data_IF_004987689429
#
_entry.id   IF_004987689429
#
_cell.length_a   1.000
_cell.length_b   1.000
_cell.length_c   1.000
_cell.angle_alpha   90.00
_cell.angle_beta   90.00
_cell.angle_gamma   90.00
#
_symmetry.space_group_name_H-M   'P 1'
#
loop_
_entity.id
_entity.type
_entity.pdbx_description
1 polymer ?
#
# COMPACT_ATOMS: atom_id res chain seq x y z
N UNK A 1 22.44 18.75 -11.63
CA UNK A 1 21.61 18.59 -10.84
C UNK A 1 20.37 17.62 -11.13
N UNK A 2 20.14 17.14 -12.12
CA UNK A 2 19.68 15.66 -12.74
C UNK A 2 19.52 14.65 -11.46
N UNK A 3 21.04 14.62 -11.49
CA UNK A 3 21.08 13.03 -10.83
C UNK A 3 20.87 12.96 -9.43
N UNK A 4 20.93 14.66 -8.65
CA UNK A 4 20.58 14.82 -7.33
C UNK A 4 18.84 14.46 -6.84
N UNK A 5 18.61 14.53 -8.34
CA UNK A 5 16.58 14.76 -8.38
C UNK A 5 16.16 13.10 -8.13
N UNK A 6 16.97 12.21 -9.05
CA UNK A 6 16.52 10.90 -9.71
C UNK A 6 16.89 10.25 -8.01
N UNK A 7 18.02 10.35 -7.23
CA UNK A 7 18.80 9.86 -5.40
C UNK A 7 17.07 10.25 -4.95
N UNK A 8 16.79 11.43 -4.88
CA UNK A 8 15.73 11.88 -4.17
C UNK A 8 14.37 11.45 -4.01
N UNK A 9 13.91 11.13 -5.44
CA UNK A 9 12.49 10.62 -5.93
C UNK A 9 12.70 9.43 -5.31
N UNK A 10 14.06 8.54 -6.02
CA UNK A 10 13.93 6.93 -5.15
C UNK A 10 13.36 6.89 -3.47
N UNK A 11 14.26 7.72 -2.65
CA UNK A 11 14.35 7.58 -1.79
C UNK A 11 12.73 8.15 -0.90
N UNK A 12 12.15 9.03 -1.60
CA UNK A 12 10.61 9.25 -1.18
C UNK A 12 9.63 7.76 -1.62
N UNK A 13 9.97 7.65 -2.45
CA UNK A 13 9.20 6.36 -2.76
C UNK A 13 9.22 5.01 -1.82
N UNK A 14 10.76 5.44 -1.43
CA UNK A 14 11.08 3.93 -0.07
C UNK A 14 10.26 4.19 1.18
N UNK A 15 10.23 5.45 1.62
CA UNK A 15 9.81 5.75 2.96
C UNK A 15 8.49 5.59 2.61
N UNK A 16 7.89 5.77 1.58
CA UNK A 16 6.21 5.22 1.27
C UNK A 16 6.06 3.74 1.22
N UNK A 17 6.64 2.80 0.51
CA UNK A 17 6.63 1.86 0.09
C UNK A 17 7.06 0.90 1.72
N UNK A 18 8.05 1.31 2.19
CA UNK A 18 8.38 0.21 3.16
C UNK A 18 7.91 0.44 4.80
N UNK A 19 6.77 0.68 4.72
CA UNK A 19 5.90 0.23 6.09
C UNK A 19 5.84 -0.38 6.68
N UNK A 20 5.82 -1.03 7.59
CA UNK A 20 5.70 -2.37 8.31
C UNK A 20 5.25 -3.21 8.95
N UNK A 21 3.68 -2.04 8.79
CA UNK A 21 2.47 -2.59 9.23
C UNK A 21 1.73 -2.68 7.41
N UNK A 22 1.71 -2.03 6.93
CA UNK A 22 1.27 -1.69 5.72
C UNK A 22 1.87 -2.36 4.13
N UNK A 23 3.29 -2.88 4.67
CA UNK A 23 3.81 -3.32 3.49
C UNK A 23 3.36 -4.92 2.94
N UNK A 24 3.28 -5.80 4.07
CA UNK A 24 2.77 -7.26 3.64
C UNK A 24 1.58 -6.99 3.63
N UNK A 25 0.59 -6.37 3.56
CA UNK A 25 -0.75 -6.15 2.56
C UNK A 25 -0.67 -5.58 1.25
N UNK A 26 0.49 -4.74 0.95
CA UNK A 26 0.74 -3.96 -0.73
C UNK A 26 1.46 -5.61 -1.27
N UNK A 27 2.17 -6.49 -0.59
CA UNK A 27 2.78 -7.35 -1.73
C UNK A 27 1.43 -8.08 -2.03
N UNK A 28 0.31 -8.66 -0.37
CA UNK A 28 -0.10 -9.46 -1.33
C UNK A 28 -1.19 -8.81 -2.16
N UNK A 29 -1.42 -7.96 -2.37
CA UNK A 29 -2.58 -6.74 -3.06
C UNK A 29 -1.92 -7.25 -4.57
N UNK A 30 -0.54 -6.87 -5.11
CA UNK A 30 0.47 -7.39 -5.69
C UNK A 30 0.28 -8.29 -6.39
N UNK A 31 0.44 -9.33 -5.11
CA UNK A 31 0.01 -11.00 -5.68
C UNK A 31 -1.05 -11.43 -6.40
N UNK A 32 -2.23 -10.63 -5.60
CA UNK A 32 -3.43 -10.96 -5.96
C UNK A 32 -3.90 -10.44 -7.42
N UNK A 33 -2.94 -9.48 -7.61
CA UNK A 33 -3.38 -8.60 -9.26
C UNK A 33 -2.41 -9.71 -9.85
N UNK A 34 -1.51 -10.02 -9.80
CA UNK A 34 -0.37 -11.08 -10.76
C UNK A 34 -1.36 -12.55 -11.14
N UNK A 35 -1.92 -13.11 -10.18
CA UNK A 35 -2.73 -14.42 -9.88
C UNK A 35 -4.03 -14.10 -11.13
N UNK A 36 -4.68 -12.71 -10.74
CA UNK A 36 -6.07 -12.45 -12.11
C UNK A 36 -5.03 -12.20 -13.21
N UNK A 37 -4.04 -11.85 -13.51
CA UNK A 37 -3.85 -11.67 -14.90
C UNK A 37 -3.15 -12.90 -15.83
N UNK A 38 -2.55 -14.06 -14.43
CA UNK A 38 -2.24 -14.95 -14.95
C UNK A 38 -3.36 -15.52 -15.70
N UNK A 39 -4.43 -15.56 -14.42
CA UNK A 39 -5.58 -16.35 -14.65
C UNK A 39 -6.58 -15.83 -16.33
N UNK A 40 -6.48 -14.56 -16.13
CA UNK A 40 -7.12 -14.07 -17.30
C UNK A 40 -6.61 -13.69 -19.15
N UNK A 41 -4.98 -13.92 -19.15
CA UNK A 41 -3.96 -13.56 -19.89
C UNK A 41 -3.03 -14.93 -20.38
N UNK A 42 -3.04 -15.77 -19.36
CA UNK A 42 -1.65 -16.67 -19.23
C UNK A 42 -0.55 -16.33 -18.80
N UNK A 43 0.09 -17.10 -18.08
CA UNK A 43 1.31 -16.94 -18.21
C UNK A 43 2.79 -16.47 -18.54
N UNK A 44 2.12 -16.63 -20.12
CA UNK A 44 3.33 -15.67 -21.21
C UNK A 44 2.68 -13.96 -21.38
N UNK A 45 2.02 -13.98 -20.95
CA UNK A 45 0.80 -12.99 -21.35
C UNK A 45 1.17 -11.34 -20.10
N UNK A 46 1.54 -11.67 -19.10
CA UNK A 46 1.56 -11.05 -17.70
C UNK A 46 2.45 -9.83 -17.92
N UNK A 47 1.89 -8.37 -17.61
CA UNK A 47 2.90 -7.44 -17.12
C UNK A 47 3.12 -7.34 -15.83
N UNK A 48 2.63 -7.78 -14.86
CA UNK A 48 3.34 -7.65 -13.67
C UNK A 48 4.40 -8.64 -13.45
N UNK A 49 5.56 -8.69 -13.49
CA UNK A 49 6.89 -9.39 -12.84
C UNK A 49 7.02 -10.06 -14.05
N UNK A 50 6.96 -9.40 -15.24
CA UNK A 50 7.27 -10.32 -16.03
C UNK A 50 8.08 -10.91 -16.98
N UNK A 51 8.59 -11.85 -16.86
CA UNK A 51 9.98 -12.20 -17.20
C UNK A 51 10.29 -12.73 -15.51
N UNK A 52 9.85 -12.79 -14.38
CA UNK A 52 10.32 -13.30 -12.91
C UNK A 52 9.79 -14.97 -13.12
N UNK A 53 10.73 -16.04 -13.27
CA UNK A 53 10.39 -17.19 -13.29
C UNK A 53 10.37 -17.99 -12.03
N UNK A 54 9.22 -18.23 -12.14
CA UNK A 54 9.10 -19.84 -10.56
C UNK A 54 9.42 -21.07 -10.98
N UNK A 55 8.94 -21.36 -9.60
CA UNK A 55 8.87 -23.04 -9.72
C UNK A 55 7.23 -23.69 -10.15
N UNK A 56 6.19 -22.82 -10.24
CA UNK A 56 5.19 -23.09 -10.61
C UNK A 56 4.79 -24.08 -11.84
N UNK A 57 4.09 -24.94 -12.02
CA UNK A 57 4.05 -25.91 -13.18
C UNK A 57 4.13 -24.89 -14.41
N UNK A 58 3.68 -23.74 -14.15
CA UNK A 58 3.55 -23.27 -16.05
C UNK A 58 4.35 -21.90 -15.72
N UNK A 59 5.58 -22.25 -15.26
CA UNK A 59 6.81 -21.31 -14.98
C UNK A 59 6.54 -19.84 -14.27
N UNK A 60 5.17 -19.81 -13.14
CA UNK A 60 5.06 -18.88 -11.96
C UNK A 60 5.52 -18.97 -11.34
N UNK A 61 6.01 -17.86 -10.67
CA UNK A 61 6.23 -18.05 -9.36
C UNK A 61 5.12 -18.37 -8.40
N UNK A 62 5.18 -18.82 -7.24
CA UNK A 62 4.49 -19.15 -5.86
C UNK A 62 4.89 -17.64 -4.91
N UNK A 63 3.70 -17.10 -3.87
CA UNK A 63 3.44 -16.47 -3.06
C UNK A 63 4.97 -15.74 -2.82
N UNK A 64 5.74 -16.61 -2.33
CA UNK A 64 7.29 -16.07 -1.79
C UNK A 64 8.31 -16.12 -2.55
N UNK A 65 7.98 -17.18 -3.76
CA UNK A 65 9.44 -16.23 -4.57
C UNK A 65 8.73 -15.34 -5.52
N UNK A 66 7.66 -15.07 -5.19
CA UNK A 66 7.31 -13.50 -6.58
C UNK A 66 7.70 -12.11 -5.23
N UNK A 67 6.97 -12.58 -3.80
CA UNK A 67 7.58 -11.58 -2.96
C UNK A 67 9.24 -11.41 -2.95
N UNK A 68 10.26 -12.23 -2.78
CA UNK A 68 11.94 -11.77 -3.13
C UNK A 68 12.07 -11.35 -3.98
N UNK A 69 11.66 -12.16 -5.35
CA UNK A 69 12.13 -11.79 -6.77
C UNK A 69 11.66 -10.09 -7.00
N UNK A 70 10.71 -9.49 -6.12
CA UNK A 70 10.22 -8.34 -6.38
C UNK A 70 11.45 -7.54 -5.51
N UNK A 71 11.82 -7.85 -4.49
CA UNK A 71 12.65 -7.25 -3.54
C UNK A 71 13.95 -6.13 -4.33
N UNK A 72 14.03 -5.24 -3.68
CA UNK A 72 15.48 -4.30 -4.66
C UNK A 72 16.67 -5.14 -3.89
N UNK A 73 17.99 -4.69 -4.89
CA UNK A 73 18.52 -5.77 -4.31
C UNK A 73 19.40 -5.81 -2.59
N UNK A 74 19.66 -6.83 -2.25
CA UNK A 74 20.65 -6.92 -1.09
C UNK A 74 19.01 -6.58 0.38
N UNK A 75 17.92 -6.52 -0.15
CA UNK A 75 16.84 -6.22 0.22
C UNK A 75 15.96 -7.73 0.41
N UNK A 76 16.04 -8.86 -0.32
CA UNK A 76 15.21 -9.61 -0.31
C UNK A 76 15.89 -10.60 1.26
N UNK A 77 14.14 -11.63 1.61
CA UNK A 77 14.75 -12.26 2.76
C UNK A 77 15.95 -13.23 2.95
N UNK A 78 16.05 -12.93 4.77
CA UNK A 78 17.54 -13.98 4.89
C UNK A 78 17.38 -15.51 4.50
N UNK A 79 18.38 -15.92 4.36
CA UNK A 79 18.57 -17.79 4.33
C UNK A 79 17.36 -18.74 5.41
N UNK A 80 16.47 -19.18 4.32
CA UNK A 80 15.31 -20.31 5.48
C UNK A 80 14.07 -19.44 5.66
N UNK A 81 14.17 -18.15 5.77
CA UNK A 81 12.98 -17.22 5.82
C UNK A 81 11.72 -17.35 4.00
N UNK A 82 10.45 -17.58 5.14
CA UNK A 82 9.12 -18.03 4.08
C UNK A 82 7.77 -18.42 5.15
N UNK A 83 7.56 -17.69 4.51
CA UNK A 83 5.42 -17.89 4.91
C UNK A 83 5.46 -19.56 4.92
N UNK A 84 4.31 -19.34 5.64
CA UNK A 84 3.63 -21.02 5.49
C UNK A 84 2.56 -21.05 4.45
N UNK A 85 2.50 -20.33 3.37
CA UNK A 85 1.55 -19.95 2.38
C UNK A 85 2.05 -21.22 1.25
N UNK A 86 3.73 -21.80 1.09
CA UNK A 86 3.91 -22.48 -0.12
C UNK A 86 3.15 -22.30 -1.34
N UNK A 87 2.40 -23.56 -1.94
CA UNK A 87 1.89 -23.29 -2.95
C UNK A 87 0.74 -22.99 -2.50
N UNK A 88 -0.33 -22.48 -2.20
CA UNK A 88 -1.58 -22.63 -2.06
C UNK A 88 -1.55 -21.00 -2.97
N UNK A 89 -2.40 -20.84 -3.68
CA UNK A 89 -2.69 -19.84 -4.82
C UNK A 89 -3.64 -18.50 -4.00
N UNK A 90 -4.20 -18.78 -2.81
CA UNK A 90 -5.31 -17.96 -2.51
C UNK A 90 -4.82 -17.97 -1.06
N UNK A 91 -3.66 -17.45 -0.32
CA UNK A 91 -4.09 -17.49 0.90
C UNK A 91 -4.51 -16.20 1.68
N UNK A 92 -4.72 -16.65 2.72
CA UNK A 92 -5.65 -15.71 3.46
C UNK A 92 -4.89 -13.98 4.10
N UNK A 93 -5.62 -13.72 4.03
CA UNK A 93 -4.75 -12.12 3.75
C UNK A 93 -4.18 -11.52 5.17
N UNK A 94 -5.19 -11.72 5.78
CA UNK A 94 -4.86 -11.16 7.73
C UNK A 94 -3.83 -12.03 8.37
N UNK A 95 -3.78 -13.42 7.77
CA UNK A 95 -3.28 -14.66 8.53
C UNK A 95 -1.74 -14.24 7.56
N UNK A 96 -1.53 -14.38 6.51
CA UNK A 96 -0.69 -14.46 5.53
C UNK A 96 0.47 -12.90 6.12
N UNK A 97 -0.62 -11.55 6.19
CA UNK A 97 0.10 -10.12 6.11
C UNK A 97 0.97 -10.53 7.54
N UNK A 98 0.52 -11.26 8.79
CA UNK A 98 0.95 -11.22 9.81
C UNK A 98 2.10 -11.75 9.90
N UNK A 99 2.21 -13.36 8.92
CA UNK A 99 3.13 -13.76 8.73
C UNK A 99 4.66 -13.01 7.88
N UNK A 100 4.32 -11.98 7.33
CA UNK A 100 5.31 -12.20 6.51
C UNK A 100 5.53 -10.42 7.78
N UNK A 101 4.79 -9.88 8.31
CA UNK A 101 5.82 -9.22 9.43
C UNK A 101 6.83 -9.73 10.17
N UNK A 102 6.66 -11.03 10.65
CA UNK A 102 7.71 -11.76 11.58
C UNK A 102 9.06 -12.31 10.76
N UNK A 103 8.56 -11.90 9.50
CA UNK A 103 10.44 -12.63 8.26
C UNK A 103 11.26 -11.80 8.87
N UNK A 104 12.25 -12.23 8.29
CA UNK A 104 14.15 -11.04 8.37
C UNK A 104 14.27 -11.42 6.81
N UNK A 105 14.92 -9.90 7.12
CA UNK A 105 15.77 -9.71 5.73
C UNK A 105 17.51 -9.99 6.12
N UNK A 106 18.18 -9.59 4.50
CA UNK A 106 19.90 -9.38 4.98
C UNK A 106 19.92 -7.94 5.52
N UNK A 107 20.70 -7.97 6.28
CA UNK A 107 21.08 -6.40 6.51
C UNK A 107 22.38 -6.21 6.07
N UNK A 108 22.22 -5.25 4.28
CA UNK A 108 23.66 -4.22 4.46
C UNK A 108 24.90 -4.67 4.80
N UNK A 109 24.77 -4.48 6.38
CA UNK A 109 25.90 -3.95 7.22
C UNK A 109 25.95 -5.34 8.11
N UNK A 110 25.67 -6.25 7.64
CA UNK A 110 25.84 -7.77 7.95
C UNK A 110 24.94 -8.32 9.21
N UNK A 111 24.30 -9.44 9.12
CA UNK A 111 23.39 -10.13 10.03
C UNK A 111 21.55 -10.11 9.48
N UNK A 112 20.80 -10.17 10.52
CA UNK A 112 19.18 -10.01 9.93
C UNK A 112 19.03 -8.97 10.39
N UNK A 113 17.72 -7.93 9.43
CA UNK A 113 16.88 -7.02 10.87
C UNK A 113 15.57 -7.90 9.82
N UNK A 114 14.67 -6.60 10.72
CA UNK A 114 12.97 -7.26 10.41
C UNK A 114 12.82 -6.86 9.17
N UNK A 115 12.49 -7.82 8.38
CA UNK A 115 12.01 -7.78 6.72
C UNK A 115 10.66 -6.27 6.29
N UNK A 116 10.79 -5.92 5.39
CA UNK A 116 10.22 -4.60 4.99
C UNK A 116 9.89 -4.48 3.77
N UNK A 117 8.84 -4.94 3.07
CA UNK A 117 8.81 -5.22 1.38
C UNK A 117 9.09 -3.27 0.83
N UNK A 118 10.15 -3.75 0.48
CA UNK A 118 10.73 -2.77 -0.30
C UNK A 118 10.91 -3.03 -1.97
N UNK A 119 9.82 -2.98 -2.87
CA UNK A 119 9.72 -3.49 -3.89
C UNK A 119 10.50 -2.18 -5.03
N UNK A 120 11.21 -3.21 -6.04
CA UNK A 120 11.52 -2.63 -7.08
C UNK A 120 10.97 -2.79 -8.31
N UNK A 121 10.54 -0.73 -8.56
CA UNK A 121 9.47 -0.88 -9.70
C UNK A 121 9.56 -1.57 -10.82
N UNK A 122 10.99 -1.37 -10.80
CA UNK A 122 11.32 -1.64 -12.42
C UNK A 122 11.46 -3.33 -12.75
N UNK A 123 11.33 -4.25 -11.44
CA UNK A 123 10.78 -5.38 -11.42
C UNK A 123 9.30 -5.63 -11.53
N UNK A 124 8.60 -4.76 -11.03
CA UNK A 124 6.82 -5.10 -10.94
C UNK A 124 6.57 -4.82 -12.31
N UNK A 125 7.08 -3.94 -13.65
CA UNK A 125 6.95 -3.52 -14.50
C UNK A 125 7.79 -3.39 -15.84
N UNK A 126 8.26 -4.07 -16.94
CA UNK A 126 8.98 -3.67 -17.50
C UNK A 126 9.04 -1.78 -17.96
N UNK A 127 9.98 -1.72 -18.28
CA UNK A 127 9.90 -0.31 -19.20
C UNK A 127 8.80 -0.35 -20.27
N UNK A 128 8.45 0.54 -20.34
CA UNK A 128 7.04 0.61 -21.08
C UNK A 128 5.50 -0.19 -21.10
N UNK A 129 5.65 -1.22 -19.48
CA UNK A 129 4.90 -1.37 -19.50
C UNK A 129 3.56 -0.68 -18.84
N UNK A 130 4.12 0.41 -18.16
CA UNK A 130 2.91 0.78 -17.08
C UNK A 130 2.43 2.03 -17.90
N UNK A 131 1.05 1.88 -17.49
CA UNK A 131 0.67 3.47 -18.30
C UNK A 131 0.57 4.77 -17.62
N UNK A 132 1.17 4.42 -16.51
CA UNK A 132 1.29 5.90 -15.91
C UNK A 132 3.02 6.09 -14.67
N UNK A 133 3.29 7.12 -14.55
CA UNK A 133 4.77 7.14 -13.85
C UNK A 133 4.86 5.90 -12.53
N UNK A 134 4.99 5.94 -12.27
CA UNK A 134 5.93 5.09 -10.87
C UNK A 134 6.25 6.10 -9.63
N UNK A 135 6.01 6.61 -9.26
CA UNK A 135 6.73 8.12 -8.57
C UNK A 135 6.59 8.00 -7.30
N UNK A 136 5.00 7.53 -6.73
CA UNK A 136 4.43 7.06 -5.38
C UNK A 136 3.98 6.03 -5.15
N UNK A 137 3.98 5.59 -4.01
CA UNK A 137 3.00 4.27 -3.95
C UNK A 137 1.57 4.30 -4.23
N UNK A 138 0.79 5.27 -4.78
CA UNK A 138 -0.25 5.73 -5.12
C UNK A 138 -0.20 5.30 -6.81
N UNK A 139 0.71 5.34 -7.24
CA UNK A 139 0.66 5.50 -9.09
C UNK A 139 1.40 3.95 -9.15
N UNK A 140 2.21 3.47 -8.04
CA UNK A 140 2.34 2.06 -8.07
C UNK A 140 0.89 0.88 -8.07
N UNK A 141 0.41 1.08 -7.17
CA UNK A 141 -0.53 0.30 -6.54
C UNK A 141 -1.70 0.75 -7.57
N UNK A 142 -1.75 1.99 -8.67
CA UNK A 142 -2.78 2.41 -9.51
C UNK A 142 -2.60 1.44 -10.70
N UNK A 143 -1.26 1.26 -11.02
CA UNK A 143 -0.67 0.72 -12.28
C UNK A 143 -1.11 -0.84 -12.12
N UNK A 144 -1.11 -1.32 -10.73
CA UNK A 144 -1.44 -2.95 -10.69
C UNK A 144 -2.92 -2.69 -10.57
N UNK A 145 -3.75 -1.56 -10.04
CA UNK A 145 -4.97 -1.76 -10.24
C UNK A 145 -5.67 -1.68 -11.55
N UNK A 146 -4.87 -0.98 -12.52
CA UNK A 146 -5.59 -0.97 -13.80
C UNK A 146 -5.29 -2.46 -14.75
N UNK A 147 -4.09 -3.71 -13.69
CA UNK A 147 -4.39 -4.58 -14.33
C UNK A 147 -5.21 -5.96 -13.88
N UNK A 148 -5.75 -5.35 -12.80
CA UNK A 148 -7.01 -6.21 -11.78
C UNK A 148 -8.09 -5.51 -13.05
N UNK A 149 -8.25 -4.42 -13.15
CA UNK A 149 -9.28 -4.50 -14.39
C UNK A 149 -9.78 -4.49 -15.54
N UNK A 150 -8.07 -4.72 -16.28
CA UNK A 150 -7.99 -5.49 -17.06
C UNK A 150 -8.23 -6.80 -17.12
N UNK A 151 -8.04 -7.67 -15.93
CA UNK A 151 -8.60 -8.91 -15.57
C UNK A 151 -10.54 -8.97 -15.72
N UNK A 152 -10.82 -8.26 -14.99
CA UNK A 152 -11.94 -8.15 -14.42
C UNK A 152 -13.25 -8.11 -16.38
N UNK A 153 -12.17 -6.86 -16.73
CA UNK A 153 -13.13 -7.08 -18.51
C UNK A 153 -12.90 -8.00 -19.28
N UNK A 154 -11.24 -8.65 -18.72
CA UNK A 154 -11.27 -9.95 -19.96
C UNK A 154 -12.41 -11.61 -19.24
N UNK A 155 -12.39 -11.78 -18.45
CA UNK A 155 -13.09 -12.68 -17.65
C UNK A 155 -13.81 -12.56 -16.71
N UNK A 156 -14.71 -11.05 -16.10
CA UNK A 156 -15.63 -10.89 -15.33
C UNK A 156 -15.19 -11.75 -14.00
N UNK A 157 -15.68 -10.55 -13.11
CA UNK A 157 -15.44 -10.58 -11.72
C UNK A 157 -15.68 -11.82 -11.49
N UNK A 158 -17.09 -12.81 -11.36
CA UNK A 158 -17.62 -13.76 -11.06
C UNK A 158 -16.11 -14.86 -11.11
N UNK A 159 -15.77 -14.76 -12.36
CA UNK A 159 -14.55 -15.90 -13.05
C UNK A 159 -13.17 -15.55 -11.52
N UNK A 160 -12.91 -14.38 -11.53
CA UNK A 160 -11.87 -14.08 -10.45
C UNK A 160 -12.25 -14.41 -8.87
N UNK A 161 -13.91 -14.48 -8.27
CA UNK A 161 -14.06 -15.39 -7.39
C UNK A 161 -12.88 -14.77 -6.08
N UNK A 162 -12.55 -15.58 -5.24
CA UNK A 162 -11.66 -15.31 -4.10
C UNK A 162 -10.51 -14.27 -4.45
N UNK A 163 -9.72 -14.11 -5.68
CA UNK A 163 -8.56 -13.89 -6.03
C UNK A 163 -8.64 -12.60 -5.78
N UNK A 164 -10.71 -12.18 -6.39
CA UNK A 164 -10.39 -10.21 -6.80
C UNK A 164 -10.78 -10.03 -4.98
N UNK A 165 -11.87 -10.72 -4.21
CA UNK A 165 -11.96 -10.52 -2.77
C UNK A 165 -10.79 -10.65 -2.22
N UNK A 166 -9.47 -11.42 -2.27
CA UNK A 166 -8.53 -11.33 -1.29
C UNK A 166 -7.58 -9.92 -2.09
N UNK A 167 -7.55 -9.36 -2.99
CA UNK A 167 -7.01 -8.19 -3.59
C UNK A 167 -8.07 -7.09 -2.88
N UNK A 168 -9.41 -6.76 -2.69
CA UNK A 168 -10.53 -5.93 -2.29
C UNK A 168 -9.49 -5.99 -0.42
N UNK A 169 -10.10 -7.23 0.35
CA UNK A 169 -9.40 -7.31 1.19
C UNK A 169 -8.22 -6.83 1.89
N UNK A 170 -7.07 -7.58 0.97
CA UNK A 170 -5.38 -6.22 0.98
C UNK A 170 -5.53 -4.89 0.58
N UNK A 171 -6.41 -4.52 -0.44
CA UNK A 171 -6.29 -3.06 -0.29
C UNK A 171 -6.80 -2.34 0.91
N UNK A 172 -7.88 -3.09 1.48
CA UNK A 172 -8.75 -2.38 3.01
C UNK A 172 -7.37 -2.37 3.85
N UNK A 173 -6.66 -3.68 3.58
CA UNK A 173 -5.64 -3.61 4.90
C UNK A 173 -4.42 -2.44 4.66
N UNK A 174 -3.66 -2.43 3.35
CA UNK A 174 -3.12 -1.41 3.36
C UNK A 174 -3.67 0.22 3.70
N UNK A 175 -4.98 0.21 3.81
CA UNK A 175 -5.49 1.13 4.24
C UNK A 175 -5.21 1.78 5.39
N UNK A 176 -6.71 0.67 6.07
CA UNK A 176 -6.11 0.47 7.86
C UNK A 176 -4.60 0.46 8.56
N UNK A 177 -3.92 -0.27 8.33
CA UNK A 177 -2.60 0.05 8.56
C UNK A 177 -1.83 1.35 8.50
N UNK A 178 -2.09 2.07 6.86
CA UNK A 178 -1.45 3.18 7.12
C UNK A 178 -2.33 4.29 7.76
N UNK A 179 -3.70 4.54 8.09
CA UNK A 179 -4.36 5.32 9.22
C UNK A 179 -3.99 4.77 10.68
N UNK A 180 -3.77 3.67 10.99
CA UNK A 180 -3.10 3.15 12.43
C UNK A 180 -1.70 3.79 12.50
N UNK A 181 -0.55 3.98 11.53
CA UNK A 181 0.33 4.00 11.55
C UNK A 181 1.16 5.63 11.75
N UNK A 182 -0.06 5.91 11.54
CA UNK A 182 -0.03 7.71 11.59
C UNK A 182 -0.81 8.55 12.93
N UNK A 183 -1.64 7.48 13.27
CA UNK A 183 -3.00 8.05 14.09
C UNK A 183 -2.72 9.10 15.06
N UNK A 184 -1.87 8.78 16.15
CA UNK A 184 -1.67 10.52 17.22
C UNK A 184 -1.41 11.23 16.62
N UNK A 185 -0.21 11.37 15.72
CA UNK A 185 0.58 12.41 14.79
C UNK A 185 -0.91 13.63 13.90
N UNK A 186 -0.66 12.29 13.36
CA UNK A 186 -2.40 13.07 12.71
C UNK A 186 -3.24 13.57 13.25
N UNK A 187 -3.96 12.88 14.85
CA UNK A 187 -4.93 13.93 15.37
C UNK A 187 -4.21 14.85 15.68
N UNK A 188 -2.87 15.11 16.44
CA UNK A 188 -2.38 16.08 16.47
C UNK A 188 -2.45 17.02 15.94
N UNK A 189 -1.58 16.80 14.51
CA UNK A 189 -1.54 17.75 13.66
C UNK A 189 -3.28 18.71 12.94
N UNK A 190 -3.96 17.78 12.78
CA UNK A 190 -5.18 18.48 12.28
C UNK A 190 -5.68 19.07 13.62
N UNK A 191 -5.48 18.74 14.97
CA UNK A 191 -6.17 19.82 16.09
C UNK A 191 -4.98 20.91 16.18
N UNK A 192 -3.23 21.05 15.74
CA UNK A 192 -2.71 22.40 15.86
C UNK A 192 -2.94 22.91 14.03
N UNK A 193 -3.73 22.85 13.13
CA UNK A 193 -3.90 22.97 12.40
C UNK A 193 -5.61 24.04 12.61
N UNK A 194 -6.36 23.50 13.29
CA UNK A 194 -7.56 23.84 13.37
C UNK A 194 -7.35 24.98 14.46
N UNK A 195 -6.50 24.66 15.27
CA UNK A 195 -6.20 25.86 16.24
C UNK A 195 -5.26 27.19 15.65
N UNK A 196 -4.02 26.75 14.67
CA UNK A 196 -3.04 27.84 14.82
C UNK A 196 -3.67 28.49 13.54
N UNK A 197 -4.18 27.72 12.20
CA UNK A 197 -4.34 28.03 11.29
C UNK A 197 -6.21 28.90 10.60
N UNK A 198 -7.07 27.73 11.91
CA UNK A 198 -8.38 28.19 11.74
C UNK A 198 -8.95 29.33 12.64
N UNK A 199 -7.87 29.56 13.33
CA UNK A 199 -8.07 30.09 14.75
C UNK A 199 -9.49 29.68 15.77
N UNK A 200 -9.62 28.09 15.33
CA UNK A 200 -10.61 27.31 15.56
C UNK A 200 -10.98 26.66 17.36
N UNK A 201 -11.09 26.80 18.70
CA UNK A 201 -11.01 25.67 19.67
C UNK A 201 -11.83 24.49 19.68
N UNK A 202 -12.17 23.94 18.43
CA UNK A 202 -12.48 22.64 17.86
C UNK A 202 -11.58 21.89 18.30
N UNK A 203 -11.29 20.91 18.99
CA UNK A 203 -10.81 19.52 19.24
C UNK A 203 -11.75 18.52 18.36
N UNK A 204 -10.79 17.59 17.46
CA UNK A 204 -11.19 16.51 16.84
C UNK A 204 -11.95 15.59 17.63
N UNK A 205 -12.85 14.70 17.49
CA UNK A 205 -13.38 13.79 18.12
C UNK A 205 -12.48 12.85 17.65
N UNK A 206 -12.24 11.30 18.25
CA UNK A 206 -11.35 10.30 17.95
C UNK A 206 -12.53 9.23 18.01
N UNK A 207 -12.66 8.25 16.99
CA UNK A 207 -13.04 6.60 17.35
C UNK A 207 -11.22 5.67 17.44
N UNK A 208 -12.05 4.41 17.90
CA UNK A 208 -10.78 3.24 18.08
C UNK A 208 -11.72 2.47 17.28
N UNK A 209 -11.82 2.07 16.00
CA UNK A 209 -12.06 1.35 15.10
C UNK A 209 -10.87 -0.14 15.24
N UNK A 210 -11.71 -1.42 14.81
CA UNK A 210 -10.65 -2.28 15.13
C UNK A 210 -10.08 -2.76 13.29
N UNK A 211 -8.67 -2.73 13.50
CA UNK A 211 -8.13 -3.29 12.32
C UNK A 211 -8.85 -5.06 11.58
N UNK A 212 -8.57 -5.41 10.83
CA UNK A 212 -8.66 -6.76 10.15
C UNK A 212 -8.05 -7.72 10.93
N UNK A 213 -6.58 -7.63 11.59
CA UNK A 213 -6.06 -8.40 12.76
C UNK A 213 -6.74 -8.53 14.20
N UNK A 214 -7.93 -7.50 14.30
CA UNK A 214 -8.27 -7.64 15.79
C UNK A 214 -7.37 -6.65 16.61
N UNK A 215 -6.51 -5.34 16.06
CA UNK A 215 -6.01 -4.25 16.78
C UNK A 215 -6.89 -3.12 16.74
N UNK A 216 -7.09 -2.81 17.81
CA UNK A 216 -7.83 -0.95 18.06
C UNK A 216 -6.64 -0.13 17.28
N UNK A 217 -7.04 1.19 16.76
CA UNK A 217 -6.12 1.87 16.60
C UNK A 217 -6.94 3.88 16.20
N UNK A 218 -6.37 4.61 16.42
CA UNK A 218 -7.31 5.59 16.85
C UNK A 218 -7.07 6.52 15.39
N UNK A 219 -8.31 7.31 15.25
CA UNK A 219 -8.59 7.83 13.78
C UNK A 219 -9.56 8.79 14.27
N UNK A 220 -10.00 9.88 13.52
CA UNK A 220 -11.16 11.06 13.67
C UNK A 220 -12.13 10.52 12.98
N UNK A 221 -12.65 10.64 13.86
CA UNK A 221 -14.43 10.35 13.97
C UNK A 221 -14.90 11.85 13.53
N UNK A 222 -14.72 11.97 11.76
CA UNK A 222 -15.26 13.21 10.99
C UNK A 222 -16.86 13.22 11.54
N UNK A 223 -17.90 12.65 11.45
CA UNK A 223 -19.53 12.61 12.08
C UNK A 223 -19.33 13.72 13.05
N UNK A 224 -18.61 12.96 14.07
CA UNK A 224 -18.76 12.94 15.84
C UNK A 224 -18.37 14.77 15.49
N UNK A 225 -17.42 14.87 15.06
CA UNK A 225 -16.42 16.24 14.62
C UNK A 225 -17.68 17.23 14.19
N UNK A 226 -17.76 17.11 13.02
CA UNK A 226 -18.93 17.98 12.45
C UNK A 226 -20.10 17.95 13.34
N UNK A 227 -20.83 17.20 13.96
CA UNK A 227 -22.14 17.55 14.95
C UNK A 227 -21.39 17.96 16.08
N UNK A 228 -19.98 18.15 16.69
CA UNK A 228 -19.23 19.00 17.80
C UNK A 228 -19.15 20.54 17.50
N UNK A 229 -18.83 20.67 15.69
CA UNK A 229 -18.55 22.09 15.48
C UNK A 229 -19.02 21.72 13.53
N UNK A 230 -19.97 22.80 13.58
CA UNK A 230 -20.47 22.54 11.98
C UNK A 230 -19.76 23.38 11.34
N UNK A 231 -18.66 24.40 11.24
CA UNK A 231 -17.79 24.67 10.86
C UNK A 231 -16.42 23.56 10.41
N UNK A 232 -16.54 22.37 10.89
CA UNK A 232 -15.13 21.74 11.21
C UNK A 232 -15.21 21.04 9.21
N UNK A 233 -16.28 21.04 8.61
CA UNK A 233 -16.32 20.88 7.44
C UNK A 233 -15.38 21.44 6.25
N UNK A 234 -15.43 23.32 6.34
CA UNK A 234 -14.96 24.20 6.38
C UNK A 234 -13.92 24.05 6.48
N UNK A 235 -13.31 23.82 7.22
CA UNK A 235 -11.81 24.14 8.29
C UNK A 235 -11.23 23.15 7.32
N UNK A 236 -12.05 22.13 7.37
CA UNK A 236 -11.24 20.72 6.84
C UNK A 236 -10.83 20.84 5.10
N UNK A 237 -11.50 21.50 4.81
CA UNK A 237 -11.64 21.36 3.27
C UNK A 237 -9.52 22.17 2.67
N UNK A 238 -9.60 23.44 3.59
CA UNK A 238 -8.40 24.06 3.67
C UNK A 238 -7.02 23.47 4.08
N UNK A 239 -7.66 21.70 5.33
CA UNK A 239 -6.01 21.13 5.96
C UNK A 239 -5.11 20.43 4.66
N UNK A 240 -5.32 19.93 3.35
CA UNK A 240 -5.07 19.38 2.83
C UNK A 240 -3.68 20.75 1.69
N UNK A 241 -4.54 21.32 1.89
CA UNK A 241 -3.27 22.38 1.19
C UNK A 241 -2.53 23.22 2.14
N UNK A 242 -2.60 23.44 3.40
CA UNK A 242 -1.87 23.91 4.45
C UNK A 242 -1.16 23.01 4.86
N UNK A 243 -1.55 21.55 4.74
CA UNK A 243 -0.47 20.68 5.00
C UNK A 243 0.94 20.34 3.76
N UNK A 244 0.23 20.55 2.68
CA UNK A 244 1.41 20.62 1.76
C UNK A 244 2.74 21.47 1.58
N UNK A 245 2.22 22.68 2.90
CA UNK A 245 3.67 23.51 2.68
C UNK A 245 4.45 22.46 3.48
N UNK A 246 4.39 21.35 4.49
CA UNK A 246 5.44 21.40 4.63
C UNK A 246 5.88 20.32 3.70
N UNK A 247 6.97 20.42 3.19
CA UNK A 247 7.53 19.12 2.13
C UNK A 247 8.62 18.59 3.09
N UNK A 248 9.03 18.61 4.09
CA UNK A 248 10.07 17.94 4.69
C UNK A 248 9.94 17.24 5.68
N UNK A 249 10.22 15.89 5.03
CA UNK A 249 9.98 14.37 6.16
C UNK A 249 11.18 14.75 7.38
N UNK A 250 11.66 16.06 7.61
CA UNK A 250 12.44 15.76 8.89
C UNK A 250 11.29 16.31 9.87
N UNK A 251 10.18 16.72 9.98
CA UNK A 251 9.33 17.42 10.46
C UNK A 251 8.37 16.84 10.73
N UNK A 252 7.54 16.46 11.63
CA UNK A 252 6.43 16.23 12.36
C UNK A 252 5.94 16.29 11.16
N UNK A 253 4.87 17.34 10.88
CA UNK A 253 3.98 18.07 10.20
C UNK A 253 4.32 17.10 8.23
N UNK A 254 5.74 17.43 7.81
CA UNK A 254 6.04 16.92 6.85
C UNK A 254 5.59 15.23 6.86
N UNK A 255 6.13 14.52 8.22
CA UNK A 255 5.78 13.04 8.00
C UNK A 255 4.48 12.44 7.85
N UNK A 256 3.15 13.46 8.41
CA UNK A 256 2.03 13.66 8.44
C UNK A 256 1.65 13.69 7.55
N UNK A 257 1.99 14.70 6.13
CA UNK A 257 2.00 14.91 5.31
C UNK A 257 1.84 14.07 3.93
N UNK A 258 3.28 13.03 4.18
CA UNK A 258 3.81 12.11 3.59
C UNK A 258 2.82 10.59 3.71
N UNK A 259 2.67 10.45 5.15
CA UNK A 259 1.15 9.38 5.71
C UNK A 259 -0.08 9.98 5.20
N UNK A 260 -0.19 11.48 4.86
CA UNK A 260 -1.74 11.60 4.49
C UNK A 260 -1.92 11.26 3.02
N UNK A 261 -0.89 12.05 2.19
CA UNK A 261 -0.98 11.43 0.64
C UNK A 261 -1.04 9.80 0.32
N UNK A 262 -0.06 9.39 1.12
CA UNK A 262 -0.03 7.64 1.10
C UNK A 262 -1.72 7.26 1.28
N UNK A 263 -2.37 7.50 2.50
CA UNK A 263 -3.68 7.49 2.64
C UNK A 263 -4.77 7.55 1.51
N UNK A 264 -4.86 8.88 1.66
CA UNK A 264 -5.32 9.28 0.49
C UNK A 264 -5.24 8.72 -0.92
N UNK A 265 -4.06 8.04 -1.56
CA UNK A 265 -3.93 7.21 -2.49
C UNK A 265 -4.83 6.45 -2.03
N UNK A 266 -4.13 5.51 -1.60
CA UNK A 266 -4.85 4.02 -1.07
C UNK A 266 -6.07 3.90 -1.09
N UNK A 267 -7.07 4.96 -0.53
CA UNK A 267 -7.90 5.07 -0.06
C UNK A 267 -8.93 5.30 -1.69
N UNK A 268 -8.11 5.91 -2.92
CA UNK A 268 -8.65 5.83 -3.78
C UNK A 268 -8.47 4.52 -4.50
N UNK A 269 -7.40 3.90 -4.63
CA UNK A 269 -7.55 2.15 -5.20
C UNK A 269 -7.84 1.41 -4.63
N UNK A 270 -8.76 1.60 -3.19
CA UNK A 270 -9.34 0.48 -2.76
C UNK A 270 -10.90 0.69 -3.22
N UNK A 271 -11.13 2.14 -3.20
CA UNK A 271 -12.78 2.84 -3.89
C UNK A 271 -12.47 1.87 -5.35
N UNK A 272 -11.45 2.24 -6.49
CA UNK A 272 -11.75 1.45 -7.41
C UNK A 272 -11.42 0.05 -7.53
N UNK A 273 -10.83 -0.61 -6.62
CA UNK A 273 -10.95 -1.83 -6.63
C UNK A 273 -12.15 -2.89 -6.30
N UNK A 274 -13.04 -2.21 -5.19
CA UNK A 274 -14.53 -2.56 -5.27
C UNK A 274 -15.60 -2.04 -5.64
N UNK A 275 -15.24 -0.90 -6.66
CA UNK A 275 -16.32 -0.93 -8.04
C UNK A 275 -16.72 -1.96 -8.71
N UNK A 276 -18.13 -2.23 -8.35
CA UNK A 276 -18.19 -3.65 -9.98
C UNK A 276 -18.06 -3.38 -11.45
N UNK A 277 -17.05 -4.49 -11.83
CA UNK A 277 -17.32 -4.20 -13.28
C UNK A 277 -18.15 -3.69 -13.65
N UNK A 278 -18.66 -2.76 -14.99
CA UNK A 278 -19.84 -2.57 -15.64
C UNK A 278 -19.25 -3.41 -16.89
N UNK A 279 -20.30 -4.42 -16.96
CA UNK A 279 -19.72 -5.03 -18.60
C UNK A 279 -20.67 -4.19 -19.87
#
# INVERSE_FOLDING_TARGET
>A
MLLRAILLLSAIVQYVTCNKLAGPYQSLYIWYAYRMEIEAFGAGSNQIASGLKGSAPDGTCYFDELMDGLQRQGQGLAPGQHTTVGKELTPDVAKTAKEIRGLTALDPKGGTKPFVCNLDSAKLFKSGQSTKPMSSLADILDNVTDRIEAARQKVGDEALGDTLKNAQLAASGIHEQRVRDMGQDYIDTVNDYLKTAQGSNTQVVTDNPTDMEGNKYKTIDFEKTEQADSKFAQHWAGFPQWLDQYKSTKTKKGQVRFHYKAVRGVQGIESRVHKKCKK
#
